data_IF_527581270909
#
_entry.id   IF_527581270909
#
_cell.length_a   1.000
_cell.length_b   1.000
_cell.length_c   1.000
_cell.angle_alpha   90.00
_cell.angle_beta   90.00
_cell.angle_gamma   90.00
#
_symmetry.space_group_name_H-M   'P 1'
#
loop_
_entity.id
_entity.type
_entity.pdbx_description
1 polymer ?
#
# COMPACT_ATOMS: atom_id res chain seq x y z
N UNK A 1 -5.82 0.33 -9.33
CA UNK A 1 -4.76 1.32 -9.46
C UNK A 1 -3.12 1.30 -9.93
N UNK A 2 -3.31 -0.26 -11.14
CA UNK A 2 -1.70 -0.30 -11.54
C UNK A 2 -1.49 0.66 -12.33
N UNK A 3 -2.19 1.14 -13.52
CA UNK A 3 -1.49 2.40 -14.38
C UNK A 3 -0.61 3.68 -13.94
N UNK A 4 -0.99 3.70 -12.80
CA UNK A 4 -0.50 5.11 -11.81
C UNK A 4 0.67 4.90 -11.33
N UNK A 5 1.67 3.42 -10.96
CA UNK A 5 2.50 3.25 -9.80
C UNK A 5 3.62 2.66 -10.78
N UNK A 6 4.85 2.69 -10.54
CA UNK A 6 5.88 1.60 -11.30
C UNK A 6 5.74 0.53 -9.82
N UNK A 7 6.60 -0.62 -10.78
CA UNK A 7 6.73 -1.66 -9.80
C UNK A 7 7.27 -1.58 -8.54
N UNK A 8 8.11 -1.10 -8.19
CA UNK A 8 9.25 -0.19 -7.33
C UNK A 8 8.02 0.08 -6.08
N UNK A 9 6.89 1.41 -6.82
CA UNK A 9 6.15 2.57 -6.19
C UNK A 9 5.06 1.05 -5.48
N UNK A 10 4.87 0.43 -6.11
CA UNK A 10 3.46 -0.48 -5.58
C UNK A 10 4.52 -1.35 -4.42
N UNK A 11 5.36 -2.22 -4.89
CA UNK A 11 6.20 -2.99 -4.02
C UNK A 11 6.55 -2.26 -2.28
N UNK A 12 6.67 -0.81 -2.56
CA UNK A 12 6.69 0.26 -1.67
C UNK A 12 5.68 0.27 -0.89
N UNK A 13 4.30 0.84 -1.03
CA UNK A 13 3.77 1.08 -1.02
C UNK A 13 2.62 -0.36 -0.24
N UNK A 14 2.85 -1.46 -0.63
CA UNK A 14 1.99 -3.19 -0.02
C UNK A 14 3.64 -2.80 0.91
N UNK A 15 4.67 -2.79 1.38
CA UNK A 15 5.36 -3.24 2.43
C UNK A 15 5.12 -2.21 3.72
N UNK A 16 4.91 -1.08 3.42
CA UNK A 16 4.20 0.18 4.38
C UNK A 16 3.77 0.10 4.85
N UNK A 17 2.90 -0.35 3.87
CA UNK A 17 1.27 -0.68 4.82
C UNK A 17 1.20 -2.04 5.08
N UNK A 18 1.69 -3.50 5.24
CA UNK A 18 1.85 -4.47 5.77
C UNK A 18 2.68 -4.06 7.06
N UNK A 19 3.39 -3.10 7.27
CA UNK A 19 4.45 -2.70 8.30
C UNK A 19 3.03 -2.10 9.23
N UNK A 20 2.35 -0.90 8.96
CA UNK A 20 0.87 -0.27 9.64
C UNK A 20 0.27 -1.14 10.30
N UNK A 21 0.06 -2.28 9.14
CA UNK A 21 -1.05 -3.43 10.13
C UNK A 21 -0.30 -4.43 11.16
N UNK A 22 0.97 -4.32 10.42
CA UNK A 22 1.55 -5.52 11.89
C UNK A 22 1.33 -4.59 13.27
N UNK A 23 1.97 -3.29 13.37
CA UNK A 23 1.88 -2.56 14.04
C UNK A 23 -0.11 -2.37 15.04
N UNK A 24 -0.60 -2.87 14.04
CA UNK A 24 -2.06 -2.95 15.01
C UNK A 24 -2.42 -1.38 14.21
N UNK A 25 -2.61 -0.98 13.34
CA UNK A 25 -3.37 -0.18 12.40
C UNK A 25 -4.78 -0.76 12.19
N UNK A 26 -5.54 0.02 12.21
CA UNK A 26 -7.03 -0.42 11.89
C UNK A 26 -6.53 -0.98 10.15
N UNK A 27 -7.39 -1.91 9.72
CA UNK A 27 -7.30 -2.78 8.29
C UNK A 27 -9.01 -1.88 7.89
N UNK A 28 -9.00 -1.69 6.45
CA UNK A 28 -9.99 -0.85 6.14
C UNK A 28 -10.73 -2.01 5.15
N UNK A 29 -10.29 -2.70 4.45
CA UNK A 29 -10.98 -3.97 3.91
C UNK A 29 -11.33 -5.20 4.69
N UNK A 30 -12.27 -5.72 4.37
CA UNK A 30 -12.50 -7.68 5.30
C UNK A 30 -11.37 -8.32 5.00
N UNK A 31 -11.02 -8.00 5.88
CA UNK A 31 -9.65 -9.52 6.33
C UNK A 31 -9.82 -11.02 6.08
N UNK A 32 -11.44 -11.13 6.37
CA UNK A 32 -11.81 -12.75 6.52
C UNK A 32 -11.33 -13.28 7.67
N UNK A 33 -10.46 -14.38 7.30
CA UNK A 33 -9.91 -15.20 7.96
C UNK A 33 -8.18 -15.08 7.76
N UNK A 34 -7.71 -14.32 6.33
CA UNK A 34 -6.31 -13.82 6.31
C UNK A 34 -5.78 -13.45 7.84
N UNK A 35 -4.51 -14.27 7.82
CA UNK A 35 -3.58 -13.36 8.87
C UNK A 35 -2.70 -12.26 8.07
N UNK A 36 -2.00 -13.22 6.89
CA UNK A 36 -1.10 -12.46 6.59
C UNK A 36 -1.10 -11.11 6.46
N UNK A 37 -0.38 -9.79 7.09
CA UNK A 37 -0.55 -8.64 6.55
C UNK A 37 0.06 -8.35 5.00
N UNK A 38 0.69 -9.07 4.21
CA UNK A 38 1.52 -8.30 3.10
C UNK A 38 0.09 -9.13 2.59
N UNK A 39 -0.80 -9.87 2.50
CA UNK A 39 -1.79 -10.20 1.80
C UNK A 39 -3.20 -9.53 2.17
N UNK A 40 -3.44 -8.89 3.11
CA UNK A 40 -4.51 -7.82 3.64
C UNK A 40 -3.71 -6.28 2.96
N UNK A 41 -2.49 -6.15 2.90
CA UNK A 41 -2.18 -4.63 1.84
C UNK A 41 -2.17 -4.87 1.15
N UNK A 42 -1.83 -6.20 -0.04
CA UNK A 42 -2.57 -6.23 -1.12
C UNK A 42 -4.00 -6.46 -1.57
N UNK A 43 -4.54 -6.37 -0.97
CA UNK A 43 -6.29 -6.67 -1.01
C UNK A 43 -6.33 -5.11 -1.13
N UNK A 44 -6.00 -4.52 0.40
CA UNK A 44 -6.23 -2.75 0.02
C UNK A 44 -6.04 -2.38 -0.65
N UNK A 45 -4.88 -2.79 -1.66
CA UNK A 45 -4.07 -1.78 -3.03
C UNK A 45 -4.68 -2.04 -3.89
N UNK A 46 -5.22 -3.40 -4.13
CA UNK A 46 -6.66 -3.50 -5.59
C UNK A 46 -7.61 -2.83 -4.97
N UNK A 47 -8.06 -3.27 -3.98
CA UNK A 47 -9.65 -2.41 -3.81
C UNK A 47 -9.56 -0.48 -4.02
N UNK A 48 -8.02 -0.30 -3.35
CA UNK A 48 -8.04 1.19 -3.72
C UNK A 48 -8.43 2.12 -2.64
N UNK A 49 -8.77 1.58 -1.57
CA UNK A 49 -8.84 2.08 0.16
C UNK A 49 -7.67 2.31 0.34
N UNK A 50 -6.89 2.33 -0.15
CA UNK A 50 -5.34 2.64 0.45
C UNK A 50 -4.81 3.92 1.30
N UNK A 51 -4.83 4.20 2.03
CA UNK A 51 -4.53 5.68 2.66
C UNK A 51 -2.99 6.47 2.81
N UNK A 52 -2.41 5.67 1.47
CA UNK A 52 -0.95 5.74 1.14
C UNK A 52 -0.85 6.51 -0.12
N UNK A 53 -0.24 7.58 -0.24
CA UNK A 53 0.54 8.12 -1.74
C UNK A 53 1.79 8.63 -2.18
N UNK A 54 2.21 8.54 -3.11
CA UNK A 54 3.88 8.48 -3.60
C UNK A 54 3.66 10.01 -3.91
N UNK A 55 4.65 10.66 -3.21
CA UNK A 55 5.27 11.80 -3.54
C UNK A 55 6.46 11.68 -4.69
N UNK A 56 6.20 12.06 -5.83
CA UNK A 56 7.55 11.75 -6.30
C UNK A 56 8.17 13.18 -6.68
N UNK A 57 9.25 13.33 -5.97
CA UNK A 57 10.62 14.27 -6.32
C UNK A 57 11.14 14.34 -8.12
N UNK A 58 10.24 15.07 -8.41
CA UNK A 58 11.17 15.38 -9.74
C UNK A 58 12.22 16.83 -9.52
N UNK A 59 13.73 16.45 -9.56
CA UNK A 59 14.62 17.26 -9.28
C UNK A 59 13.96 18.46 -10.52
N UNK A 60 13.96 19.89 -9.91
CA UNK A 60 13.25 20.97 -10.61
C UNK A 60 15.39 20.97 -10.99
N UNK A 61 15.47 21.00 -12.61
CA UNK A 61 16.16 21.77 -13.25
C UNK A 61 15.94 23.52 -12.95
N UNK A 62 16.67 23.92 -12.37
CA UNK A 62 16.96 25.25 -12.31
C UNK A 62 17.60 25.83 -13.77
#
# INVERSE_FOLDING_TARGET
>A
MENKYTKYEIARIIGARALQIAMGAPILTDRGEEKNVIQIAKKEFEEGVLPITVKRFQEKKE
#
